data_IF_827919140110
#
_entry.id   IF_827919140110
#
_cell.length_a   1.000
_cell.length_b   1.000
_cell.length_c   1.000
_cell.angle_alpha   90.00
_cell.angle_beta   90.00
_cell.angle_gamma   90.00
#
_symmetry.space_group_name_H-M   'P 1'
#
loop_
_entity.id
_entity.type
_entity.pdbx_description
1 polymer ?
#
# COMPACT_ATOMS: atom_id res chain seq x y z
N UNK A 1 4.21 -2.10 -6.63
CA UNK A 1 5.01 -3.04 -6.16
C UNK A 1 5.07 -3.58 -7.79
N UNK A 2 6.39 -4.22 -7.97
CA UNK A 2 6.38 -5.26 -9.63
C UNK A 2 5.48 -6.83 -9.90
N UNK A 3 5.52 -6.85 -10.81
CA UNK A 3 4.88 -8.36 -11.14
C UNK A 3 5.20 -9.23 -10.50
N UNK A 4 6.19 -9.80 -10.54
CA UNK A 4 7.09 -10.28 -9.62
C UNK A 4 6.78 -10.85 -8.43
N UNK A 5 6.17 -9.87 -8.13
CA UNK A 5 5.27 -9.51 -6.21
C UNK A 5 4.07 -10.25 -6.00
N UNK A 6 3.27 -10.32 -7.31
CA UNK A 6 2.10 -10.43 -7.44
C UNK A 6 1.50 -12.23 -6.79
N UNK A 7 2.28 -12.83 -6.71
CA UNK A 7 2.30 -14.97 -6.87
C UNK A 7 2.67 -14.63 -5.19
N UNK A 8 3.11 -13.44 -3.92
CA UNK A 8 3.41 -13.72 -3.10
C UNK A 8 2.83 -13.68 -1.91
N UNK A 9 2.38 -14.53 -1.18
CA UNK A 9 1.57 -13.75 0.29
C UNK A 9 2.66 -12.84 1.03
N UNK A 10 1.89 -11.42 1.17
CA UNK A 10 2.56 -10.60 2.18
C UNK A 10 1.31 -10.51 3.48
N UNK A 11 1.70 -10.89 4.74
CA UNK A 11 1.32 -10.55 5.55
C UNK A 11 1.37 -8.86 6.33
N UNK A 12 0.46 -8.45 6.37
CA UNK A 12 0.10 -6.73 6.93
C UNK A 12 -0.14 -7.09 8.14
N UNK A 13 0.96 -6.03 8.86
CA UNK A 13 0.55 -5.97 10.65
C UNK A 13 0.13 -3.98 10.29
N UNK A 14 -1.18 -3.60 10.57
CA UNK A 14 -1.54 -2.46 10.86
C UNK A 14 -2.06 -2.12 12.45
N UNK A 15 -1.14 -0.96 13.41
CA UNK A 15 -1.17 -0.81 14.87
C UNK A 15 -1.03 0.20 14.72
N UNK A 16 -2.57 0.81 15.39
CA UNK A 16 -2.17 2.28 15.76
C UNK A 16 -1.69 2.32 17.44
N UNK A 17 -1.29 3.82 17.33
CA UNK A 17 -0.54 4.29 18.77
C UNK A 17 -1.61 4.69 19.41
N UNK A 18 -2.45 4.55 19.30
CA UNK A 18 -3.69 5.04 20.03
C UNK A 18 -5.15 4.29 20.15
N UNK A 19 -6.28 4.05 20.74
CA UNK A 19 -7.19 3.56 20.41
C UNK A 19 -8.18 4.01 19.11
N UNK A 20 -8.30 3.04 18.15
CA UNK A 20 -8.52 3.46 16.69
C UNK A 20 -10.10 2.77 17.01
N UNK A 21 -11.12 3.48 16.89
CA UNK A 21 -12.48 3.25 16.66
C UNK A 21 -13.20 3.50 15.38
N UNK A 22 -14.41 3.23 15.17
CA UNK A 22 -15.53 3.83 14.14
C UNK A 22 -15.06 5.82 13.97
N UNK A 23 -15.31 6.11 15.04
CA UNK A 23 -15.04 8.00 14.63
C UNK A 23 -14.00 8.81 14.77
N UNK A 24 -13.03 7.77 15.27
CA UNK A 24 -11.21 8.62 14.59
C UNK A 24 -10.23 7.71 13.46
N UNK A 25 -11.34 7.12 13.09
CA UNK A 25 -10.80 6.23 11.59
C UNK A 25 -10.22 4.84 11.35
N UNK A 26 -10.70 4.12 12.12
CA UNK A 26 -10.61 2.90 12.63
C UNK A 26 -9.99 1.98 10.95
N UNK A 27 -9.72 0.59 10.97
CA UNK A 27 -9.78 0.18 9.37
C UNK A 27 -11.43 -0.68 9.42
N UNK A 28 -11.56 -0.54 8.37
CA UNK A 28 -13.17 -1.77 7.67
C UNK A 28 -12.36 -2.26 6.68
N UNK A 29 -12.35 -3.86 6.77
CA UNK A 29 -12.13 -4.93 5.94
C UNK A 29 -13.76 -5.79 5.58
N UNK A 30 -13.19 -6.14 3.88
CA UNK A 30 -14.14 -7.38 3.83
C UNK A 30 -13.92 -8.84 3.58
N UNK A 31 -14.62 -9.27 5.28
CA UNK A 31 -14.18 -10.44 5.55
C UNK A 31 -13.94 -11.59 4.99
N UNK A 32 -13.25 -12.57 4.13
CA UNK A 32 -13.09 -14.07 3.23
C UNK A 32 -12.96 -13.21 2.48
N UNK A 33 -12.80 -12.22 1.78
CA UNK A 33 -12.69 -11.63 -0.07
C UNK A 33 -11.75 -12.66 -0.75
N UNK A 34 -10.22 -12.62 0.85
CA UNK A 34 -9.14 -12.78 0.05
C UNK A 34 -8.68 -14.58 -0.61
N UNK A 35 -9.87 -15.88 0.15
CA UNK A 35 -10.33 -16.82 0.20
C UNK A 35 -10.33 -16.95 -1.54
N UNK A 36 -10.83 -15.83 -2.46
CA UNK A 36 -10.96 -16.11 -3.90
C UNK A 36 -9.84 -16.46 -4.60
N UNK A 37 -8.60 -15.94 -3.69
CA UNK A 37 -7.21 -16.02 -4.38
C UNK A 37 -6.51 -14.91 -5.81
N UNK A 38 -7.86 -14.05 -5.70
CA UNK A 38 -8.03 -12.66 -6.98
C UNK A 38 -7.48 -11.76 -6.29
N UNK A 39 -7.09 -10.90 -6.89
CA UNK A 39 -6.96 -9.29 -6.90
C UNK A 39 -8.21 -9.10 -7.85
N UNK A 40 -9.03 -8.34 -7.27
CA UNK A 40 -10.21 -7.15 -7.86
C UNK A 40 -9.59 -6.11 -8.46
N UNK A 41 -10.40 -5.96 -9.67
CA UNK A 41 -9.46 -4.51 -10.28
C UNK A 41 -9.79 -3.07 -9.49
N UNK A 42 -8.69 -2.25 -9.41
CA UNK A 42 -8.72 -1.46 -8.61
C UNK A 42 -8.73 -0.17 -10.42
N UNK A 43 -9.70 1.17 -9.55
CA UNK A 43 -8.70 2.11 -10.34
C UNK A 43 -7.84 3.34 -9.83
N UNK A 44 -7.24 4.36 -10.98
CA UNK A 44 -6.40 5.52 -10.12
C UNK A 44 -7.68 6.27 -10.90
N UNK A 45 -7.04 7.88 -10.28
CA UNK A 45 -7.00 7.69 -9.19
C UNK A 45 -8.24 8.68 -7.86
N UNK A 46 -8.25 8.66 -6.67
CA UNK A 46 -9.41 9.23 -5.43
C UNK A 46 -9.61 10.42 -5.60
N UNK A 47 -10.33 10.91 -6.29
CA UNK A 47 -10.36 12.36 -5.91
C UNK A 47 -9.76 13.06 -6.76
N UNK A 48 -8.97 14.43 -5.11
CA UNK A 48 -7.55 15.14 -5.32
C UNK A 48 -6.70 14.30 -5.50
N UNK A 49 -6.86 13.01 -4.62
CA UNK A 49 -5.40 12.20 -4.22
C UNK A 49 -5.04 11.66 -5.24
N UNK A 50 -3.73 10.73 -5.16
CA UNK A 50 -2.95 9.57 -6.08
C UNK A 50 -3.42 8.02 -5.19
N UNK A 51 -4.61 8.25 -4.55
CA UNK A 51 -4.91 6.56 -4.26
C UNK A 51 -5.58 5.59 -5.27
N UNK A 52 -5.83 4.85 -4.86
CA UNK A 52 -6.21 3.45 -5.80
C UNK A 52 -8.01 3.75 -5.06
N UNK A 53 -8.83 3.01 -6.17
CA UNK A 53 -9.70 3.19 -5.77
C UNK A 53 -10.89 1.46 -5.92
N UNK A 54 -11.33 0.63 -5.39
CA UNK A 54 -12.00 -0.61 -5.64
C UNK A 54 -13.51 -0.74 -5.25
N UNK A 55 -14.35 -0.09 -6.49
CA UNK A 55 -15.99 -0.31 -6.00
C UNK A 55 -16.15 -1.28 -5.31
N UNK A 56 -17.72 -1.60 -5.15
CA UNK A 56 -18.16 -2.53 -4.45
C UNK A 56 -18.56 -3.51 -5.47
N UNK A 57 -19.44 -3.27 -6.59
CA UNK A 57 -19.87 -4.24 -7.51
C UNK A 57 -18.03 -5.43 -7.88
N UNK A 58 -16.98 -4.70 -8.49
CA UNK A 58 -16.04 -5.40 -8.34
C UNK A 58 -15.65 -6.20 -7.33
N UNK A 59 -16.03 -5.56 -5.91
CA UNK A 59 -15.72 -6.99 -4.80
C UNK A 59 -16.95 -7.93 -4.79
N UNK A 60 -17.77 -7.76 -5.14
CA UNK A 60 -19.35 -8.84 -5.69
C UNK A 60 -18.65 -9.69 -6.71
N UNK A 61 -18.35 -8.84 -7.71
CA UNK A 61 -17.98 -9.95 -9.09
C UNK A 61 -16.66 -10.96 -9.22
N UNK A 62 -15.85 -10.14 -8.74
CA UNK A 62 -14.47 -10.46 -8.98
C UNK A 62 -14.16 -11.93 -7.51
N UNK A 63 -14.65 -11.27 -6.27
CA UNK A 63 -13.95 -12.16 -4.95
C UNK A 63 -15.23 -12.67 -4.47
N UNK A 64 -16.58 -12.41 -4.85
CA UNK A 64 -18.08 -13.29 -4.23
C UNK A 64 -18.24 -12.29 -3.05
N UNK A 65 -17.76 -10.96 -2.73
CA UNK A 65 -18.13 -10.32 -1.62
C UNK A 65 -19.87 -10.17 -1.22
N UNK A 66 -20.39 -10.45 -0.40
CA UNK A 66 -21.45 -9.73 0.02
C UNK A 66 -21.26 -8.75 0.73
N UNK A 67 -21.58 -7.53 0.15
CA UNK A 67 -21.12 -6.18 0.63
C UNK A 67 -21.71 -5.76 1.91
N UNK A 68 -22.93 -6.28 2.05
CA UNK A 68 -24.13 -6.04 3.56
C UNK A 68 -23.67 -6.71 4.72
N UNK A 69 -23.05 -8.20 4.56
CA UNK A 69 -23.31 -8.93 5.59
C UNK A 69 -21.27 -9.18 5.63
N UNK A 70 -20.33 -9.02 5.01
CA UNK A 70 -18.68 -9.42 5.20
C UNK A 70 -18.33 -7.75 5.10
N UNK A 71 -18.80 -6.85 5.20
CA UNK A 71 -17.74 -5.35 6.23
C UNK A 71 -18.16 -5.79 7.06
N UNK A 72 -16.61 -5.55 7.72
CA UNK A 72 -16.39 -5.46 8.91
C UNK A 72 -15.68 -4.44 9.66
N UNK A 73 -15.76 -3.62 10.41
CA UNK A 73 -15.24 -2.63 11.13
C UNK A 73 -14.17 -3.11 12.12
N UNK A 74 -13.18 -2.85 12.13
CA UNK A 74 -12.11 -3.08 12.98
C UNK A 74 -11.93 -2.21 14.01
N UNK A 75 -12.17 -1.76 15.31
CA UNK A 75 -11.69 -0.85 16.54
C UNK A 75 -10.63 -1.67 17.15
N UNK A 76 -9.59 -0.96 17.40
CA UNK A 76 -8.30 -1.77 18.01
C UNK A 76 -8.08 -0.79 19.09
N UNK A 77 -7.94 -1.56 20.38
CA UNK A 77 -7.65 -0.72 21.44
C UNK A 77 -6.05 -0.19 21.38
N UNK A 78 -5.29 0.72 22.13
CA UNK A 78 -4.08 0.63 22.47
C UNK A 78 -2.96 -0.03 22.22
N UNK A 79 -2.01 -0.91 22.04
CA UNK A 79 -1.28 -2.01 22.19
C UNK A 79 -1.80 -2.93 21.40
N UNK A 80 -2.59 -2.84 20.75
CA UNK A 80 -3.73 -4.03 19.94
C UNK A 80 -2.97 -3.96 18.72
N UNK A 81 -3.03 -4.86 17.64
CA UNK A 81 -2.64 -4.88 16.03
C UNK A 81 -3.46 -5.58 15.56
N UNK A 82 -4.00 -5.53 14.44
CA UNK A 82 -4.80 -5.89 13.30
C UNK A 82 -3.77 -6.98 12.28
N UNK A 83 -3.47 -8.02 11.93
CA UNK A 83 -3.35 -8.93 10.99
C UNK A 83 -3.93 -9.36 9.98
N UNK A 84 -3.80 -9.17 8.86
CA UNK A 84 -4.37 -9.47 7.81
C UNK A 84 -3.52 -10.10 6.49
N UNK A 85 -4.13 -10.31 5.78
CA UNK A 85 -3.82 -10.74 4.15
C UNK A 85 -3.61 -10.01 2.91
N UNK A 86 -2.24 -9.65 2.40
CA UNK A 86 -1.93 -8.95 1.58
C UNK A 86 -3.14 -8.60 0.10
N UNK A 87 -4.72 -9.74 0.09
CA UNK A 87 -5.49 -10.04 -0.43
C UNK A 87 -6.82 -9.25 0.31
N UNK A 88 -6.86 -8.96 1.29
CA UNK A 88 -8.07 -8.46 1.92
C UNK A 88 -8.56 -6.97 1.56
N UNK A 89 -9.30 -6.46 0.80
CA UNK A 89 -10.03 -5.39 0.41
C UNK A 89 -10.12 -4.82 1.85
N UNK A 90 -9.19 -3.93 2.14
CA UNK A 90 -9.39 -2.75 3.02
C UNK A 90 -9.34 -1.44 3.38
N UNK A 91 -9.75 -0.67 4.18
CA UNK A 91 -9.87 0.87 4.02
C UNK A 91 -9.82 1.73 5.10
N UNK A 92 -8.79 2.71 5.42
CA UNK A 92 -9.65 3.41 6.66
C UNK A 92 -10.77 4.71 6.70
N UNK A 93 -11.40 4.23 7.74
CA UNK A 93 -12.63 5.55 8.01
C UNK A 93 -12.05 6.75 8.03
N UNK A 94 -13.03 7.65 7.51
CA UNK A 94 -12.69 8.98 8.07
C UNK A 94 -12.61 9.46 9.44
N UNK A 95 -11.81 10.18 9.70
CA UNK A 95 -11.63 10.57 11.22
C UNK A 95 -12.12 11.91 11.36
N UNK A 96 -13.51 11.54 12.11
CA UNK A 96 -14.27 12.75 12.47
C UNK A 96 -13.94 13.31 14.13
N UNK A 97 -13.31 12.62 14.95
CA UNK A 97 -12.35 12.96 16.16
C UNK A 97 -11.52 14.22 15.98
N UNK A 98 -11.77 15.25 17.23
CA UNK A 98 -10.40 16.02 17.30
C UNK A 98 -9.35 15.68 17.73
N UNK A 99 -8.65 14.16 17.20
CA UNK A 99 -7.21 13.98 17.66
C UNK A 99 -6.79 13.13 16.49
N UNK A 100 -5.70 13.16 16.05
CA UNK A 100 -4.81 12.78 15.27
C UNK A 100 -4.63 11.21 15.18
N UNK A 101 -5.00 10.24 14.28
CA UNK A 101 -4.94 8.82 14.39
C UNK A 101 -3.51 8.20 14.33
N UNK A 102 -2.71 8.41 14.59
CA UNK A 102 -1.19 7.84 14.44
C UNK A 102 -1.49 6.30 14.35
N UNK A 103 -0.68 5.85 13.14
CA UNK A 103 -0.80 4.38 13.11
C UNK A 103 0.36 3.85 12.17
N UNK A 104 1.17 2.58 12.23
CA UNK A 104 1.81 1.56 11.81
C UNK A 104 1.25 0.54 10.53
N UNK A 105 2.11 0.48 9.35
CA UNK A 105 1.86 -0.59 8.34
C UNK A 105 3.35 -1.21 8.47
N UNK A 106 3.59 -2.32 8.97
CA UNK A 106 4.43 -3.37 8.75
C UNK A 106 3.85 -4.38 7.57
N UNK A 107 4.76 -4.53 6.85
CA UNK A 107 4.58 -5.92 5.77
C UNK A 107 5.80 -6.98 5.58
N UNK A 108 5.48 -8.14 5.44
CA UNK A 108 6.57 -9.19 5.54
C UNK A 108 6.28 -9.62 4.26
N UNK A 109 7.93 -10.70 3.98
CA UNK A 109 7.72 -11.69 2.47
C UNK A 109 8.98 -13.02 3.18
N UNK A 110 9.05 -13.61 2.44
CA UNK A 110 9.86 -14.90 2.97
C UNK A 110 11.69 -13.74 2.18
N UNK A 111 12.52 -13.94 3.08
CA UNK A 111 13.51 -13.57 2.49
C UNK A 111 14.18 -14.15 0.95
N UNK A 112 13.69 -15.15 0.40
CA UNK A 112 13.57 -15.39 -0.94
C UNK A 112 12.92 -15.23 -2.01
N UNK A 113 11.36 -14.39 -1.31
CA UNK A 113 10.49 -13.66 -2.44
C UNK A 113 11.05 -12.15 -2.69
N UNK A 114 10.72 -12.32 -3.94
CA UNK A 114 11.05 -10.99 -4.71
C UNK A 114 10.68 -9.76 -3.73
N UNK A 115 10.82 -8.29 -3.95
CA UNK A 115 10.89 -7.43 -2.62
C UNK A 115 9.40 -6.28 -3.48
N UNK A 116 9.70 -7.03 -4.98
CA UNK A 116 8.46 -5.93 -5.62
C UNK A 116 8.94 -4.28 -5.80
N UNK A 117 10.19 -4.07 -5.40
CA UNK A 117 10.76 -2.23 -5.18
C UNK A 117 11.23 -2.42 -7.04
N UNK A 118 10.68 -3.30 -7.87
CA UNK A 118 11.64 -2.75 -9.43
C UNK A 118 13.56 -2.43 -8.89
N UNK A 119 14.06 -3.59 -7.52
CA UNK A 119 15.24 -3.58 -7.63
C UNK A 119 15.88 -2.13 -7.12
N UNK A 120 14.89 -1.05 -6.85
CA UNK A 120 15.42 -0.32 -6.42
C UNK A 120 15.64 -0.19 -4.94
N UNK A 121 15.24 -1.05 -3.94
CA UNK A 121 15.46 -1.36 -2.90
C UNK A 121 15.46 -2.40 -2.43
N UNK A 122 16.42 -3.16 -1.34
CA UNK A 122 15.98 -4.29 -0.79
C UNK A 122 15.45 -4.26 0.22
N UNK A 123 14.43 -5.50 0.64
CA UNK A 123 14.14 -5.80 1.99
C UNK A 123 15.26 -5.90 3.12
N UNK A 124 14.39 -5.78 4.16
CA UNK A 124 15.45 -5.64 5.49
C UNK A 124 15.39 -7.35 6.38
N UNK A 125 16.53 -8.01 6.41
CA UNK A 125 16.50 -9.44 7.09
C UNK A 125 16.21 -9.17 8.59
N UNK A 126 14.96 -9.71 8.88
CA UNK A 126 15.17 -9.81 10.30
C UNK A 126 15.13 -10.42 11.24
N UNK A 127 15.01 -12.13 10.63
CA UNK A 127 15.06 -13.01 11.13
C UNK A 127 15.46 -14.06 10.65
N UNK A 128 16.06 -15.37 11.11
CA UNK A 128 16.60 -16.35 10.27
C UNK A 128 16.71 -17.31 10.84
N UNK A 129 16.47 -18.28 10.32
CA UNK A 129 16.21 -19.89 11.48
C UNK A 129 17.38 -21.02 11.09
N UNK A 130 18.44 -20.63 10.38
CA UNK A 130 19.84 -20.60 9.85
C UNK A 130 20.99 -19.90 11.47
N UNK A 131 20.12 -18.71 11.54
CA UNK A 131 21.20 -17.81 12.54
C UNK A 131 20.25 -17.15 13.73
N UNK A 132 19.88 -17.57 14.65
CA UNK A 132 18.73 -17.08 15.74
C UNK A 132 19.03 -15.90 16.38
N UNK A 133 20.45 -15.65 16.16
CA UNK A 133 21.05 -14.30 16.96
C UNK A 133 21.38 -13.44 15.76
N UNK A 134 20.79 -13.66 14.26
CA UNK A 134 20.70 -12.49 13.20
C UNK A 134 21.26 -10.87 13.88
N UNK A 135 21.79 -10.16 13.60
CA UNK A 135 21.94 -8.43 13.44
C UNK A 135 21.05 -8.21 12.42
N UNK A 136 19.92 -7.56 12.55
CA UNK A 136 19.68 -7.04 11.43
C UNK A 136 20.46 -5.57 10.89
N UNK A 137 20.56 -5.70 9.84
CA UNK A 137 21.76 -4.53 9.02
C UNK A 137 20.73 -3.29 8.80
N UNK A 138 20.75 -2.56 9.60
CA UNK A 138 19.93 -1.34 9.00
C UNK A 138 20.57 -0.27 8.39
N UNK A 139 21.90 -0.45 8.40
CA UNK A 139 23.12 0.73 7.77
C UNK A 139 22.83 0.28 6.50
N UNK A 140 22.89 -1.17 5.67
CA UNK A 140 22.50 -1.05 4.43
C UNK A 140 21.47 -0.76 3.93
N UNK A 141 19.88 -0.98 4.65
CA UNK A 141 18.74 -0.80 4.54
C UNK A 141 18.15 1.05 4.19
N UNK A 142 19.25 1.78 5.68
CA UNK A 142 18.99 2.73 5.97
C UNK A 142 19.51 4.09 4.30
N UNK A 143 20.63 3.69 3.61
CA UNK A 143 21.29 4.36 3.00
C UNK A 143 21.21 4.40 1.44
N UNK A 144 20.03 3.45 1.65
CA UNK A 144 19.07 3.82 0.19
C UNK A 144 17.94 4.49 0.45
N UNK A 145 17.96 5.86 -0.15
CA UNK A 145 16.98 6.45 -0.02
C UNK A 145 16.32 6.23 -1.67
N UNK A 146 15.13 5.35 -1.48
CA UNK A 146 13.59 4.98 -2.63
C UNK A 146 13.40 6.09 -3.21
N UNK A 147 13.09 6.98 -2.74
CA UNK A 147 12.18 8.26 -3.22
C UNK A 147 13.34 9.21 -3.96
N UNK A 148 14.25 9.51 -3.51
CA UNK A 148 15.48 10.36 -4.37
C UNK A 148 15.51 9.54 -5.31
N UNK A 149 15.59 8.22 -5.11
CA UNK A 149 16.34 6.95 -6.67
C UNK A 149 15.34 6.88 -7.67
N UNK A 150 13.81 7.29 -7.23
CA UNK A 150 12.83 6.98 -8.30
C UNK A 150 12.51 8.49 -9.05
N UNK A 151 12.62 9.57 -8.13
CA UNK A 151 13.04 11.10 -8.99
C UNK A 151 13.89 11.58 -9.79
N UNK A 152 14.90 10.82 -9.45
CA UNK A 152 16.27 10.85 -10.25
C UNK A 152 16.34 10.25 -11.47
N UNK A 153 15.06 9.14 -11.66
CA UNK A 153 14.99 7.82 -12.53
C UNK A 153 14.07 8.58 -13.37
N UNK A 154 13.24 9.37 -12.72
CA UNK A 154 11.93 10.53 -13.30
C UNK A 154 12.22 11.78 -13.83
N UNK A 155 13.93 12.02 -13.42
CA UNK A 155 14.43 13.73 -14.14
C UNK A 155 13.33 14.65 -13.20
N UNK A 156 12.98 14.68 -12.20
CA UNK A 156 11.76 15.94 -11.33
C UNK A 156 13.02 16.47 -10.74
N UNK A 157 13.00 17.93 -10.63
CA UNK A 157 13.30 18.81 -9.82
C UNK A 157 12.99 18.64 -8.49
N UNK A 158 13.67 18.38 -7.71
CA UNK A 158 12.91 17.82 -6.15
C UNK A 158 12.79 19.59 -5.34
N UNK A 159 11.39 19.48 -5.14
CA UNK A 159 11.05 20.88 -4.76
C UNK A 159 10.51 19.91 -3.39
N UNK A 160 11.19 20.15 -1.90
CA UNK A 160 10.76 19.56 -1.03
C UNK A 160 9.34 20.10 -0.25
N UNK A 161 8.17 21.01 -0.53
CA UNK A 161 7.12 21.12 -0.12
C UNK A 161 6.25 20.54 -1.40
N UNK A 162 7.15 20.26 -2.61
CA UNK A 162 6.21 19.72 -3.93
C UNK A 162 4.86 18.22 -3.20
N UNK A 163 4.01 18.35 -2.55
CA UNK A 163 3.52 17.08 -2.69
C UNK A 163 2.65 16.53 -3.26
N UNK A 164 3.21 16.41 -4.31
CA UNK A 164 2.72 15.95 -6.19
C UNK A 164 3.55 14.64 -6.15
N UNK A 165 2.69 13.51 -6.00
CA UNK A 165 3.26 12.21 -5.90
C UNK A 165 3.38 11.91 -7.58
N UNK A 166 3.72 11.51 -8.16
CA UNK A 166 3.45 10.48 -9.43
C UNK A 166 4.43 9.47 -9.73
N UNK A 167 4.48 8.89 -10.64
CA UNK A 167 4.70 7.50 -10.69
C UNK A 167 4.53 6.43 -11.68
N UNK A 168 5.58 5.36 -11.90
CA UNK A 168 5.26 4.16 -13.09
C UNK A 168 4.06 2.88 -12.66
N UNK A 169 3.89 2.98 -11.24
CA UNK A 169 3.05 2.41 -10.46
C UNK A 169 1.83 2.73 -11.32
N UNK A 170 1.51 4.17 -11.79
CA UNK A 170 0.03 4.55 -11.96
C UNK A 170 -0.41 4.18 -13.45
N UNK A 171 1.04 3.18 -13.92
CA UNK A 171 0.15 2.33 -15.42
C UNK A 171 -0.34 1.41 -14.99
N UNK A 172 -0.73 0.50 -13.87
CA UNK A 172 -0.86 -0.45 -13.63
C UNK A 172 -2.47 -0.44 -13.64
N UNK A 173 -3.37 0.86 -13.41
CA UNK A 173 -4.84 0.93 -12.88
C UNK A 173 -5.22 1.81 -13.45
N UNK A 174 -6.33 1.82 -14.22
CA UNK A 174 -7.55 2.44 -15.33
C UNK A 174 -7.34 4.06 -14.30
N UNK A 175 -7.23 5.13 -15.44
CA UNK A 175 -7.23 6.32 -14.57
C UNK A 175 -8.27 7.17 -15.14
N UNK A 176 -8.95 7.00 -14.12
CA UNK A 176 -10.85 7.39 -14.48
C UNK A 176 -10.95 8.48 -13.77
N UNK A 177 -10.31 9.50 -13.15
CA UNK A 177 -9.62 10.58 -12.44
C UNK A 177 -9.18 11.31 -12.66
N UNK A 178 -8.99 12.83 -12.87
CA UNK A 178 -7.75 13.45 -13.33
C UNK A 178 -7.54 14.64 -12.29
N UNK A 179 -6.35 15.03 -11.84
CA UNK A 179 -5.97 15.85 -10.84
C UNK A 179 -4.17 16.21 -11.08
N UNK A 180 -3.87 16.97 -10.26
CA UNK A 180 -2.31 17.35 -9.97
C UNK A 180 -1.37 16.25 -10.51
N UNK A 181 -2.28 14.97 -9.59
CA UNK A 181 -1.04 13.77 -9.61
C UNK A 181 -0.90 13.52 -11.33
N UNK A 182 -2.26 13.29 -11.62
CA UNK A 182 -2.03 12.25 -13.10
C UNK A 182 -1.35 13.34 -14.38
N UNK A 183 -2.16 14.63 -13.89
CA UNK A 183 -1.33 15.39 -14.87
C UNK A 183 0.39 15.55 -14.79
N UNK A 184 0.89 15.29 -13.59
CA UNK A 184 2.59 15.44 -13.31
C UNK A 184 3.14 14.30 -13.94
N UNK A 185 1.99 13.03 -13.52
CA UNK A 185 2.26 12.27 -14.47
C UNK A 185 2.08 12.01 -16.04
N UNK A 186 1.48 11.77 -16.30
CA UNK A 186 1.38 12.06 -17.91
C UNK A 186 2.08 13.21 -18.46
N UNK A 187 2.22 14.35 -18.25
CA UNK A 187 3.72 15.66 -18.08
C UNK A 187 5.05 14.71 -18.45
N UNK A 188 4.88 13.54 -17.35
CA UNK A 188 6.09 12.69 -17.34
C UNK A 188 6.44 11.90 -18.13
N UNK A 189 5.06 11.56 -18.94
CA UNK A 189 4.67 10.13 -19.45
C UNK A 189 5.49 10.56 -21.16
N UNK A 190 5.58 11.73 -21.52
CA UNK A 190 5.85 12.26 -22.89
C UNK A 190 7.21 12.15 -23.18
N UNK A 191 7.95 11.88 -22.15
CA UNK A 191 9.52 11.90 -22.24
C UNK A 191 9.71 10.23 -21.77
N UNK A 192 9.83 9.30 -22.95
CA UNK A 192 9.74 8.14 -23.20
C UNK A 192 10.66 7.03 -22.46
N UNK A 193 10.23 6.34 -21.56
CA UNK A 193 11.15 5.03 -21.05
C UNK A 193 9.71 4.16 -20.87
N UNK A 194 9.68 3.07 -21.65
CA UNK A 194 8.84 2.04 -21.42
C UNK A 194 10.46 1.03 -20.46
N UNK A 195 9.93 0.52 -19.37
CA UNK A 195 10.48 -0.97 -18.76
C UNK A 195 9.74 -1.66 -19.98
#
# INVERSE_FOLDING_TARGET
>A
MDNDAHKIMIPTAWIPLLDANENNGCLQLVKKAHRSGRLATHTCCAGPTWYVMLEEEEMVKTLGANMEEDIMTCPIPYGGFLFFNNLLPHRSLSNYSNVIRWSLDLRWSKPTDPVGLWGLKEGVLLRSSKDPNLKVDWDAFTKVDRTASQEKILGKDVDEFDSTLSGPWMKKWEIVHHNKHTDAYFAGADSTVNP
#
